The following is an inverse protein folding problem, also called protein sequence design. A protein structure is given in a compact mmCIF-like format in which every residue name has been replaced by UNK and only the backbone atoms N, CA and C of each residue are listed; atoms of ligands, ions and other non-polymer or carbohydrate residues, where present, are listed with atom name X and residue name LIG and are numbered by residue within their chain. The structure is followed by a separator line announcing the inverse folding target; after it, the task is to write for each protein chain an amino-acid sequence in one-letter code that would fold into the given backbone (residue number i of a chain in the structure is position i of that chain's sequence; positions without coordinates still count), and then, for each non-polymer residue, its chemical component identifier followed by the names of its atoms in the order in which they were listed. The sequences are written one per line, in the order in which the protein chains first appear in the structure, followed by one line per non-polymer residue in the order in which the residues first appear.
data_IF_761470171468
#
_entry.id   IF_761470171468
#
_cell.length_a   1.000
_cell.length_b   1.000
_cell.length_c   1.000
_cell.angle_alpha   90.00
_cell.angle_beta   90.00
_cell.angle_gamma   90.00
#
_symmetry.space_group_name_H-M   'P 1'
#
loop_
_entity.id
_entity.type
_entity.pdbx_description
1 polymer ?
#
# COMPACT_ATOMS: atom_id res chain seq x y z
N UNK A 1 2.69 -5.52 15.69
CA UNK A 1 1.22 -5.04 15.40
C UNK A 1 0.83 -4.48 13.93
N UNK A 2 0.00 -4.78 13.91
CA UNK A 2 -0.86 -4.74 12.27
C UNK A 2 -1.52 -3.54 11.80
N UNK A 3 -1.22 -2.33 11.71
CA UNK A 3 -2.34 -1.39 11.28
C UNK A 3 -2.94 -1.46 9.88
N UNK A 4 -3.91 -1.56 9.62
CA UNK A 4 -4.60 -1.68 8.62
C UNK A 4 -4.96 -0.11 8.05
N UNK A 5 -4.44 0.60 6.65
CA UNK A 5 -4.78 1.93 6.43
C UNK A 5 -5.08 1.79 4.58
N UNK A 6 -6.51 2.42 5.21
CA UNK A 6 -7.61 1.90 4.20
C UNK A 6 -8.02 4.09 3.60
N UNK A 7 -7.72 4.03 2.12
CA UNK A 7 -7.99 5.23 1.66
C UNK A 7 -8.93 5.84 2.00
N UNK A 8 -10.16 5.22 1.42
CA UNK A 8 -11.21 5.71 2.39
C UNK A 8 -12.74 5.14 2.68
N UNK A 9 -13.58 5.63 3.45
CA UNK A 9 -14.82 5.05 4.39
C UNK A 9 -15.33 4.25 3.42
N UNK A 10 -15.73 3.74 2.11
CA UNK A 10 -16.44 2.90 1.22
C UNK A 10 -15.66 2.19 0.39
N UNK A 11 -14.39 2.21 0.50
CA UNK A 11 -13.16 1.33 -0.10
C UNK A 11 -13.68 -0.41 -0.25
N UNK A 12 -14.19 -1.40 1.07
CA UNK A 12 -14.71 -2.03 0.96
C UNK A 12 -15.72 -2.46 -0.19
N UNK A 13 -16.68 -1.57 -0.72
CA UNK A 13 -17.35 -1.61 -1.87
C UNK A 13 -16.69 -2.20 -3.40
N UNK A 14 -15.25 -1.85 -3.38
CA UNK A 14 -14.98 -2.36 -4.60
C UNK A 14 -14.52 -3.50 -4.86
N UNK A 15 -14.65 -4.39 -3.42
CA UNK A 15 -14.10 -6.02 -3.31
C UNK A 15 -15.44 -7.23 -3.35
N UNK A 16 -15.12 -8.23 -4.44
CA UNK A 16 -16.08 -8.97 -4.23
C UNK A 16 -15.91 -10.62 -4.27
N UNK A 17 -16.72 -11.50 -3.71
CA UNK A 17 -16.05 -12.46 -3.44
C UNK A 17 -14.89 -13.37 -2.43
N UNK A 18 -13.52 -13.81 -3.42
CA UNK A 18 -12.59 -13.72 -2.56
C UNK A 18 -11.92 -12.92 -1.90
N UNK A 19 -11.63 -11.80 -2.74
CA UNK A 19 -10.69 -10.48 -2.48
C UNK A 19 -11.91 -9.94 -1.32
N UNK A 20 -12.89 -10.10 -0.97
CA UNK A 20 -13.80 -9.30 -0.05
C UNK A 20 -13.77 -10.37 1.39
N UNK A 21 -13.55 -11.69 1.15
CA UNK A 21 -13.33 -12.72 1.89
C UNK A 21 -11.93 -11.94 2.58
N UNK A 22 -11.16 -11.36 2.07
CA UNK A 22 -9.60 -11.31 2.26
C UNK A 22 -9.23 -10.13 2.49
N UNK A 23 -10.02 -9.27 2.32
CA UNK A 23 -10.36 -8.23 2.94
C UNK A 23 -10.49 -7.51 4.39
N UNK A 24 -12.27 -8.67 4.89
CA UNK A 24 -12.52 -8.44 5.76
C UNK A 24 -11.58 -9.24 7.06
N UNK A 25 -10.74 -10.82 6.53
CA UNK A 25 -9.81 -10.70 7.41
C UNK A 25 -8.60 -10.04 8.10
N UNK A 26 -8.37 -9.66 6.83
CA UNK A 26 -7.07 -8.29 7.28
C UNK A 26 -7.71 -7.38 7.94
N UNK A 27 -9.07 -6.53 7.79
CA UNK A 27 -9.20 -5.65 8.68
C UNK A 27 -9.51 -5.90 9.91
N UNK A 28 -9.94 -7.52 10.10
CA UNK A 28 -11.11 -8.07 11.78
C UNK A 28 -9.36 -8.30 12.23
N UNK A 29 -8.36 -8.60 11.99
CA UNK A 29 -7.23 -9.15 11.95
C UNK A 29 -6.05 -7.90 12.62
N UNK A 30 -6.28 -6.89 12.23
CA UNK A 30 -5.60 -5.67 12.29
C UNK A 30 -5.91 -4.85 13.83
N UNK A 31 -4.79 -4.96 14.30
CA UNK A 31 -5.15 -4.32 15.64
C UNK A 31 -5.34 -2.62 16.06
N UNK A 32 -5.32 -2.03 14.68
CA UNK A 32 -5.92 -0.85 14.28
C UNK A 32 -5.98 -0.63 12.88
N UNK A 33 -7.26 0.26 12.50
CA UNK A 33 -7.55 0.62 11.44
C UNK A 33 -7.77 1.89 11.28
N UNK A 34 -6.45 2.39 10.26
CA UNK A 34 -6.80 3.77 10.19
C UNK A 34 -7.74 4.25 8.76
N UNK A 35 -8.44 5.28 8.51
CA UNK A 35 -9.08 5.32 7.09
C UNK A 35 -8.36 6.81 7.33
N UNK A 36 -8.13 7.24 5.59
CA UNK A 36 -6.97 8.78 5.52
C UNK A 36 -7.89 9.61 4.85
N UNK A 37 -9.22 8.92 4.69
CA UNK A 37 -10.10 10.41 3.40
C UNK A 37 -11.23 9.59 3.50
N UNK A 38 -12.56 10.70 3.85
CA UNK A 38 -13.52 10.40 3.72
C UNK A 38 -14.16 9.58 1.99
N UNK A 39 -13.74 10.60 1.36
CA UNK A 39 -14.39 9.89 -0.09
C UNK A 39 -13.34 9.53 -1.16
N UNK A 40 -13.82 8.74 -2.00
CA UNK A 40 -13.05 8.15 -3.14
C UNK A 40 -12.19 8.93 -4.06
N UNK A 41 -11.35 8.11 -4.70
CA UNK A 41 -10.93 8.90 -6.04
C UNK A 41 -9.23 8.79 -5.81
N UNK A 42 -8.54 9.67 -6.63
CA UNK A 42 -7.18 9.64 -6.60
C UNK A 42 -6.49 9.72 -5.61
N UNK A 43 -6.80 11.12 -5.16
CA UNK A 43 -6.27 11.52 -4.27
C UNK A 43 -6.43 11.02 -3.04
N UNK A 44 -7.44 10.37 -2.44
CA UNK A 44 -7.48 9.23 -1.37
C UNK A 44 -6.92 7.96 -1.37
N UNK A 45 -6.17 7.55 -2.50
CA UNK A 45 -5.27 6.39 -2.48
C UNK A 45 -3.45 7.12 -2.49
N UNK A 46 -3.21 8.58 -3.22
CA UNK A 46 -2.31 9.35 -2.70
C UNK A 46 -2.09 9.74 -1.58
N UNK A 47 -3.00 9.92 -0.65
CA UNK A 47 -2.88 10.19 1.24
C UNK A 47 -3.06 8.52 1.33
N UNK A 48 -3.46 7.62 1.37
CA UNK A 48 -3.01 6.75 1.91
C UNK A 48 -1.38 5.84 1.75
N UNK A 49 -0.95 6.20 0.57
CA UNK A 49 0.25 5.83 0.21
C UNK A 49 1.25 6.87 0.85
N UNK A 50 0.47 8.15 0.71
CA UNK A 50 1.40 9.33 1.77
C UNK A 50 1.89 8.58 2.99
N UNK A 51 0.72 8.66 3.59
CA UNK A 51 0.62 8.05 5.19
C UNK A 51 1.23 6.76 5.35
N UNK A 52 1.67 5.65 4.53
CA UNK A 52 2.16 4.11 5.08
C UNK A 52 4.01 4.76 4.70
N UNK A 53 4.29 5.76 3.64
CA UNK A 53 5.51 5.92 3.74
C UNK A 53 6.48 6.87 4.78
N UNK A 54 5.33 7.95 5.05
CA UNK A 54 5.44 8.87 6.31
C UNK A 54 6.03 8.04 7.76
N UNK A 55 4.98 7.34 7.81
CA UNK A 55 4.53 6.16 9.26
C UNK A 55 5.64 4.43 9.04
N UNK A 56 6.40 4.60 8.24
CA UNK A 56 7.08 3.58 7.99
C UNK A 56 9.02 3.91 8.18
N UNK A 57 9.29 2.86 8.30
CA UNK A 57 11.19 2.97 8.15
C UNK A 57 11.59 2.39 6.99
N UNK A 58 10.69 1.24 6.64
CA UNK A 58 11.22 0.69 5.31
C UNK A 58 10.02 0.35 4.77
N UNK A 59 10.09 0.56 3.13
CA UNK A 59 9.32 0.18 2.45
C UNK A 59 9.83 -1.05 1.51
N UNK A 60 8.43 -2.08 1.88
CA UNK A 60 8.02 -3.24 0.63
C UNK A 60 7.22 -3.02 -0.29
N UNK A 61 7.93 -3.30 -1.69
CA UNK A 61 6.78 -2.87 -2.81
C UNK A 61 6.96 -3.94 -3.59
N UNK A 62 5.75 -4.60 -4.75
CA UNK A 62 5.98 -5.24 -5.58
C UNK A 62 6.29 -4.19 -6.84
N UNK A 63 7.69 -3.79 -7.48
CA UNK A 63 7.59 -2.95 -8.50
C UNK A 63 7.76 -3.29 -9.50
N UNK A 64 7.37 -3.24 -10.82
CA UNK A 64 8.20 -3.55 -12.77
C UNK A 64 8.60 -2.80 -12.81
N UNK A 65 8.98 -1.23 -12.00
CA UNK A 65 9.72 -0.40 -12.50
C UNK A 65 9.53 0.41 -13.77
N UNK A 66 7.78 0.81 -13.62
CA UNK A 66 7.46 1.33 -14.60
C UNK A 66 7.23 2.97 -13.72
N UNK A 67 7.52 3.98 -14.93
CA UNK A 67 7.31 5.31 -14.23
C UNK A 67 6.35 5.63 -13.88
N UNK A 68 5.35 4.89 -13.90
CA UNK A 68 3.82 5.71 -13.42
C UNK A 68 3.18 5.15 -12.48
N UNK A 69 2.28 5.37 -12.07
CA UNK A 69 1.37 4.60 -11.18
C UNK A 69 1.05 4.42 -9.57
N UNK A 70 0.34 4.19 -8.83
CA UNK A 70 0.37 4.21 -7.64
C UNK A 70 1.79 3.61 -6.78
N UNK A 71 2.00 2.36 -7.59
CA UNK A 71 3.55 1.90 -6.58
C UNK A 71 4.76 2.69 -6.90
N UNK A 72 4.72 2.90 -8.14
CA UNK A 72 5.95 3.88 -8.52
C UNK A 72 6.22 5.17 -8.02
N UNK A 73 4.87 6.19 -7.45
CA UNK A 73 4.72 7.34 -7.03
C UNK A 73 4.89 6.91 -5.25
N UNK A 74 4.59 5.82 -4.97
CA UNK A 74 5.13 5.28 -3.57
C UNK A 74 6.63 4.94 -3.69
N UNK A 75 6.95 4.50 -4.03
CA UNK A 75 8.49 4.02 -4.10
C UNK A 75 9.67 5.54 -4.28
N UNK A 76 8.79 6.33 -5.43
CA UNK A 76 10.03 7.75 -5.33
C UNK A 76 9.58 8.37 -4.10
N UNK A 77 8.54 8.58 -3.50
CA UNK A 77 8.43 9.40 -2.06
C UNK A 77 9.32 8.66 -0.92
N UNK A 78 9.35 7.25 -0.81
CA UNK A 78 10.22 7.13 -0.24
C UNK A 78 11.85 7.17 -0.31
N UNK A 79 12.02 7.15 -1.87
CA UNK A 79 13.26 7.60 -1.70
C UNK A 79 13.92 9.14 -1.34
N UNK A 80 12.97 9.68 -1.25
CA UNK A 80 13.15 11.27 -1.78
C UNK A 80 13.26 11.48 0.24
N UNK A 81 12.36 10.83 1.20
CA UNK A 81 12.77 10.85 2.33
C UNK A 81 13.84 9.71 3.04
N UNK A 82 14.24 9.28 1.75
CA UNK A 82 15.58 8.87 2.96
C UNK A 82 15.03 7.28 2.97
N UNK A 83 14.11 6.52 2.94
CA UNK A 83 13.41 5.16 3.20
C UNK A 83 13.96 4.26 2.49
N UNK A 84 14.46 2.92 3.00
CA UNK A 84 14.94 2.00 2.23
C UNK A 84 13.72 1.32 1.03
N UNK A 85 13.63 0.85 0.33
CA UNK A 85 12.69 0.17 -0.71
C UNK A 85 13.31 -1.22 -0.77
N UNK A 86 12.47 -1.79 -0.14
CA UNK A 86 12.95 -3.69 -0.91
C UNK A 86 12.06 -4.05 -1.56
N UNK A 87 12.36 -4.26 -3.04
CA UNK A 87 11.05 -4.91 -4.79
C UNK A 87 11.46 -5.97 -4.40
N UNK A 88 10.37 -6.61 -3.86
CA UNK A 88 10.64 -8.13 -3.85
C UNK A 88 10.35 -8.76 -5.28
N UNK A 89 9.79 -8.01 -6.30
CA UNK A 89 9.68 -8.49 -7.54
C UNK A 89 11.29 -8.81 -8.36
N UNK A 90 11.81 -7.52 -8.36
CA UNK A 90 13.30 -7.72 -8.54
C UNK A 90 14.28 -8.85 -7.39
N UNK A 91 13.99 -8.95 -6.45
CA UNK A 91 14.76 -9.73 -5.53
C UNK A 91 14.28 -11.50 -5.74
N UNK A 92 13.06 -11.82 -6.58
CA UNK A 92 12.53 -13.09 -6.91
C UNK A 92 13.35 -13.03 -8.33
N UNK A 93 13.00 -12.22 -9.42
CA UNK A 93 14.13 -12.17 -10.65
C UNK A 93 14.64 -12.89 -10.47
N UNK A 94 15.79 -11.98 -9.55
CA UNK A 94 17.37 -12.56 -9.65
C UNK A 94 17.71 -14.06 -8.66
N UNK A 95 16.57 -14.79 -8.09
CA UNK A 95 16.54 -15.69 -7.63
C UNK A 95 16.53 -16.95 -8.27
N UNK A 96 16.05 -15.99 -9.70
CA UNK A 96 15.33 -17.70 -10.63
C UNK A 96 16.39 -17.67 -11.61
N UNK A 97 17.27 -16.80 -11.47
CA UNK A 97 18.72 -16.67 -12.31
C UNK A 97 19.72 -17.43 -11.45
#
# INVERSE_FOLDING_TARGET
ELIAVVPYTDFKKLFRGEDLKRYDRIINTADEVITVNEEGGNRAFILRNDYLVNNSSIIVAWWNNTPSGGTAYTVRKAQRLHRPVINLKASLQLNLF
#
